data_IF_856050275194
#
_entry.id   IF_856050275194
#
_cell.length_a   1.000
_cell.length_b   1.000
_cell.length_c   1.000
_cell.angle_alpha   90.00
_cell.angle_beta   90.00
_cell.angle_gamma   90.00
#
_symmetry.space_group_name_H-M   'P 1'
#
loop_
_entity.id
_entity.type
_entity.pdbx_description
1 polymer ?
#
# COMPACT_ATOMS: atom_id res chain seq x y z
N UNK A 1 -3.45 -76.43 47.28
CA UNK A 1 -4.31 -75.47 46.90
C UNK A 1 -2.98 -73.75 47.28
N UNK A 2 -2.58 -73.50 45.93
CA UNK A 2 -1.69 -71.99 45.82
C UNK A 2 -1.55 -71.70 44.41
N UNK A 3 -2.64 -70.60 44.31
CA UNK A 3 -2.69 -70.10 42.97
C UNK A 3 -1.66 -69.21 42.50
N UNK A 4 -0.61 -69.17 41.52
CA UNK A 4 0.00 -68.06 40.91
C UNK A 4 -0.34 -67.20 40.74
N UNK A 5 -0.23 -65.81 40.60
CA UNK A 5 -0.88 -64.77 40.32
C UNK A 5 -0.14 -64.34 38.77
N UNK A 6 -0.07 -64.24 37.94
CA UNK A 6 0.50 -63.44 36.84
C UNK A 6 0.48 -61.45 36.94
N UNK A 7 1.76 -60.46 36.60
CA UNK A 7 1.26 -59.44 36.91
C UNK A 7 0.88 -59.00 35.62
N UNK A 8 0.13 -58.55 35.48
CA UNK A 8 -0.68 -57.12 34.50
C UNK A 8 0.75 -56.66 33.27
N UNK A 9 -0.01 -56.60 32.35
CA UNK A 9 1.39 -55.99 30.75
C UNK A 9 0.13 -55.13 30.96
N UNK A 10 1.29 -53.91 31.16
CA UNK A 10 1.25 -52.58 31.16
C UNK A 10 0.98 -51.80 29.81
N UNK A 11 -0.57 -51.07 29.16
CA UNK A 11 -1.13 -50.91 28.01
C UNK A 11 -0.02 -49.78 27.79
N UNK A 12 0.81 -49.41 26.66
CA UNK A 12 0.78 -48.17 26.66
C UNK A 12 0.49 -47.33 25.82
N UNK A 13 0.08 -45.93 26.17
CA UNK A 13 -0.76 -44.71 25.85
C UNK A 13 0.24 -44.64 23.63
N UNK A 14 -0.85 -44.82 22.96
CA UNK A 14 -1.17 -44.34 21.74
C UNK A 14 -0.70 -43.31 21.34
N UNK A 15 0.38 -42.86 21.07
CA UNK A 15 0.88 -41.46 20.77
C UNK A 15 0.38 -41.62 19.03
N UNK A 16 -0.59 -40.95 18.99
CA UNK A 16 -1.37 -40.75 17.35
C UNK A 16 -1.36 -39.24 17.38
N UNK A 17 -0.37 -39.19 16.33
CA UNK A 17 -0.99 -37.75 15.75
C UNK A 17 -0.75 -36.04 16.04
N UNK A 18 -0.18 -35.65 17.11
CA UNK A 18 0.15 -34.45 17.84
C UNK A 18 0.99 -33.40 17.21
N UNK A 19 1.58 -33.93 15.77
CA UNK A 19 2.67 -33.73 14.77
C UNK A 19 1.65 -32.92 13.21
N UNK A 20 0.65 -33.50 13.10
CA UNK A 20 0.09 -32.83 12.04
C UNK A 20 -0.81 -31.55 12.44
N UNK A 21 -1.64 -31.34 13.54
CA UNK A 21 -2.18 -30.45 13.74
C UNK A 21 -1.27 -29.05 14.35
N UNK A 22 -0.25 -29.33 14.84
CA UNK A 22 0.59 -27.92 14.55
C UNK A 22 1.06 -27.42 13.33
N UNK A 23 1.27 -28.07 12.82
CA UNK A 23 1.89 -27.48 11.30
C UNK A 23 1.14 -26.43 10.74
N UNK A 24 -0.56 -27.27 10.98
CA UNK A 24 -2.15 -26.55 10.29
C UNK A 24 -1.85 -25.35 11.01
N UNK A 25 -1.82 -24.82 12.57
CA UNK A 25 -1.94 -23.86 13.54
C UNK A 25 -0.63 -22.97 13.14
N UNK A 26 0.51 -23.47 12.43
CA UNK A 26 1.83 -23.07 12.67
C UNK A 26 1.19 -22.20 11.28
N UNK A 27 0.65 -22.79 10.10
CA UNK A 27 0.61 -21.45 8.99
C UNK A 27 -0.32 -20.81 8.92
N UNK A 28 -1.59 -21.31 9.98
CA UNK A 28 -2.68 -20.39 9.70
C UNK A 28 -2.56 -18.98 10.81
N UNK A 29 -1.70 -19.60 11.79
CA UNK A 29 -1.02 -18.25 12.47
C UNK A 29 -0.51 -16.97 11.77
N UNK A 30 0.82 -17.93 10.72
CA UNK A 30 1.45 -17.30 10.21
C UNK A 30 0.95 -16.54 9.29
N UNK A 31 -0.23 -16.57 8.51
CA UNK A 31 -0.98 -16.16 7.42
C UNK A 31 -1.79 -14.78 7.93
N UNK A 32 -2.18 -15.37 9.43
CA UNK A 32 -2.90 -13.94 10.10
C UNK A 32 -2.42 -12.89 10.60
N UNK A 33 -0.81 -13.37 11.25
CA UNK A 33 0.20 -12.05 11.17
C UNK A 33 0.81 -11.59 10.72
N UNK A 34 0.85 -12.28 9.24
CA UNK A 34 1.25 -11.37 7.84
C UNK A 34 0.04 -10.51 7.57
N UNK A 35 -0.48 -11.19 7.57
CA UNK A 35 -1.93 -9.86 7.50
C UNK A 35 -2.56 -8.76 8.37
N UNK A 36 -2.16 -9.38 9.50
CA UNK A 36 -2.02 -7.98 10.47
C UNK A 36 -1.07 -6.99 11.05
N UNK A 37 0.08 -7.91 10.42
CA UNK A 37 1.14 -7.01 10.64
C UNK A 37 1.62 -6.25 9.68
N UNK A 38 1.07 -6.19 8.39
CA UNK A 38 0.66 -4.70 8.22
C UNK A 38 -0.16 -3.91 8.19
N UNK A 39 -0.50 -3.57 8.99
CA UNK A 39 -1.61 -2.74 9.01
C UNK A 39 -0.79 -1.94 10.78
N UNK A 40 -0.36 -2.35 11.50
CA UNK A 40 0.04 -1.82 12.88
C UNK A 40 1.33 -1.03 12.85
N UNK A 41 2.05 -1.12 11.67
CA UNK A 41 3.81 -0.50 11.77
C UNK A 41 3.16 1.32 11.91
N UNK A 42 2.16 2.13 11.92
CA UNK A 42 2.68 3.13 11.78
C UNK A 42 1.31 4.01 12.94
N UNK A 43 1.16 3.89 13.97
CA UNK A 43 0.79 4.17 15.22
C UNK A 43 1.90 4.79 16.02
N UNK A 44 2.17 6.16 16.11
CA UNK A 44 2.42 7.18 16.08
C UNK A 44 1.05 8.21 16.74
N UNK A 45 1.14 8.46 17.91
CA UNK A 45 0.08 9.66 18.72
C UNK A 45 0.58 11.22 18.21
N UNK A 46 0.40 11.17 16.67
CA UNK A 46 1.10 12.62 16.91
C UNK A 46 0.34 13.36 15.59
N UNK A 47 -1.20 13.07 15.74
CA UNK A 47 -2.15 13.07 15.01
C UNK A 47 -2.67 14.63 14.62
N UNK A 48 -2.28 15.63 15.35
CA UNK A 48 -2.25 17.25 15.54
C UNK A 48 -0.94 17.63 14.71
N UNK A 49 -0.04 17.18 14.44
CA UNK A 49 1.12 17.48 12.97
C UNK A 49 0.87 17.31 12.07
N UNK A 50 1.46 18.42 11.26
CA UNK A 50 1.34 18.34 9.39
C UNK A 50 2.22 17.46 9.11
N UNK A 51 2.35 16.56 8.28
CA UNK A 51 3.04 15.77 7.37
C UNK A 51 3.68 17.06 6.29
N UNK A 52 5.14 16.93 6.37
CA UNK A 52 5.69 17.57 4.97
C UNK A 52 5.74 16.49 3.51
N UNK A 53 5.39 17.10 2.80
CA UNK A 53 6.12 16.22 1.62
C UNK A 53 7.20 15.34 1.65
N UNK A 54 7.16 14.44 1.01
CA UNK A 54 8.34 13.13 0.91
C UNK A 54 9.69 14.58 -0.43
N UNK A 55 10.72 14.00 0.10
CA UNK A 55 11.70 14.52 -0.62
C UNK A 55 11.86 14.23 -2.27
N UNK A 56 11.29 12.90 -2.50
CA UNK A 56 10.96 12.81 -4.10
C UNK A 56 9.97 14.01 -4.46
N UNK A 57 8.67 13.92 -3.97
CA UNK A 57 7.83 14.91 -4.37
C UNK A 57 8.20 16.08 -4.54
N UNK A 58 9.36 16.77 -3.54
CA UNK A 58 9.78 17.87 -3.49
C UNK A 58 11.05 18.06 -4.82
N UNK A 59 11.66 17.21 -5.23
CA UNK A 59 12.20 17.35 -6.19
C UNK A 59 11.78 17.54 -7.55
N UNK A 60 11.00 16.47 -7.70
CA UNK A 60 10.10 16.42 -9.13
C UNK A 60 9.05 17.79 -9.23
N UNK A 61 8.95 18.13 -7.51
CA UNK A 61 7.82 19.12 -8.09
C UNK A 61 8.78 20.87 -8.35
N UNK A 62 10.04 20.74 -7.91
CA UNK A 62 11.23 21.40 -7.94
C UNK A 62 11.72 21.40 -9.79
N UNK A 63 11.65 20.55 -10.26
CA UNK A 63 11.95 19.76 -11.48
C UNK A 63 11.27 20.90 -12.15
N UNK A 64 9.61 20.40 -12.24
CA UNK A 64 8.44 20.63 -13.40
C UNK A 64 8.60 22.44 -12.88
N UNK A 65 8.54 23.10 -11.94
CA UNK A 65 7.73 24.11 -11.40
C UNK A 65 9.48 25.13 -12.48
N UNK A 66 10.85 24.72 -12.56
CA UNK A 66 11.56 25.46 -13.07
C UNK A 66 11.58 25.50 -14.62
N UNK A 67 11.43 24.19 -15.34
CA UNK A 67 10.80 24.34 -16.73
C UNK A 67 9.69 25.12 -16.98
N UNK A 68 8.66 25.43 -16.28
CA UNK A 68 7.47 26.62 -16.56
C UNK A 68 7.64 27.95 -16.51
N UNK A 69 8.92 28.14 -15.23
CA UNK A 69 9.49 28.91 -14.77
C UNK A 69 9.97 29.31 -16.13
N UNK A 70 11.02 28.77 -16.51
CA UNK A 70 11.84 28.67 -17.73
C UNK A 70 11.09 29.34 -18.99
N UNK A 71 10.20 29.10 -19.11
CA UNK A 71 9.18 29.07 -20.27
C UNK A 71 8.16 30.23 -20.62
N UNK A 72 7.81 30.65 -18.85
CA UNK A 72 6.54 31.69 -18.84
C UNK A 72 7.34 32.96 -18.07
N UNK A 73 8.36 32.95 -17.55
CA UNK A 73 9.09 33.98 -17.11
C UNK A 73 8.50 34.71 -15.61
N UNK A 74 7.96 33.72 -14.77
CA UNK A 74 7.27 33.39 -13.45
C UNK A 74 8.12 32.72 -13.16
N UNK A 75 8.47 33.00 -11.32
CA UNK A 75 8.96 32.05 -10.49
C UNK A 75 7.30 31.49 -9.72
N UNK A 76 7.67 30.10 -9.76
CA UNK A 76 6.27 29.10 -8.64
C UNK A 76 6.53 28.89 -7.67
N UNK A 77 5.99 28.54 -6.51
CA UNK A 77 6.30 27.77 -5.52
C UNK A 77 5.36 27.15 -4.75
N UNK A 78 5.34 26.85 -3.25
CA UNK A 78 4.73 26.23 -2.12
C UNK A 78 5.16 26.69 -1.09
N UNK A 79 3.82 27.19 -0.33
CA UNK A 79 4.82 26.73 1.70
C UNK A 79 3.35 26.09 1.98
N UNK A 80 4.19 25.41 3.15
CA UNK A 80 3.01 24.58 3.84
C UNK A 80 3.58 25.15 5.05
N UNK A 81 2.22 25.66 6.28
CA UNK A 81 2.51 25.81 7.22
C UNK A 81 1.35 25.11 8.08
N UNK A 82 1.87 24.74 9.36
CA UNK A 82 0.90 24.91 10.44
C UNK A 82 0.16 25.64 10.94
N UNK A 83 -1.60 25.69 11.09
CA UNK A 83 -2.46 27.03 10.85
C UNK A 83 -2.07 28.18 12.32
N UNK A 84 -1.29 27.50 13.08
CA UNK A 84 -0.67 28.86 13.98
C UNK A 84 0.56 29.01 14.06
N UNK A 85 1.28 29.27 12.91
CA UNK A 85 2.22 29.80 12.06
C UNK A 85 3.07 30.17 13.28
N UNK A 86 3.35 29.13 14.45
CA UNK A 86 4.08 29.20 15.34
C UNK A 86 5.89 28.58 15.19
N UNK A 87 6.74 29.40 13.71
CA UNK A 87 8.24 29.36 14.04
C UNK A 87 8.34 29.15 12.09
N UNK A 88 8.93 28.46 11.59
CA UNK A 88 9.21 28.33 10.24
C UNK A 88 8.48 27.47 9.51
N UNK A 89 7.87 27.39 8.00
CA UNK A 89 7.28 26.44 7.38
C UNK A 89 7.55 25.25 7.17
N UNK A 90 6.49 24.46 7.57
CA UNK A 90 6.60 23.10 7.48
C UNK A 90 7.45 22.54 6.11
N UNK A 91 7.07 23.00 5.45
CA UNK A 91 7.58 22.99 3.78
C UNK A 91 7.69 24.26 3.11
N UNK A 92 9.06 24.29 2.62
CA UNK A 92 8.76 25.41 1.35
C UNK A 92 9.43 25.05 -0.20
N UNK A 93 9.96 25.49 -1.26
CA UNK A 93 10.18 25.23 -2.30
C UNK A 93 9.68 26.08 -3.17
N UNK A 94 10.51 26.32 -3.98
CA UNK A 94 10.16 26.41 -5.63
C UNK A 94 10.76 26.44 -6.94
N UNK A 95 11.02 26.54 -7.93
CA UNK A 95 11.46 26.95 -9.13
C UNK A 95 12.93 26.92 -8.78
N UNK A 96 13.49 27.98 -7.90
CA UNK A 96 14.86 27.84 -7.36
C UNK A 96 15.26 26.46 -6.56
N UNK A 97 14.73 25.66 -6.50
CA UNK A 97 14.83 24.40 -5.62
C UNK A 97 13.99 24.46 -4.06
N UNK A 98 14.46 23.35 -2.95
CA UNK A 98 14.07 22.76 -2.22
C UNK A 98 14.47 23.66 -0.98
N UNK A 99 13.11 24.54 -0.20
CA UNK A 99 14.06 24.93 0.93
C UNK A 99 13.71 26.63 0.72
N UNK A 100 13.48 27.12 -0.70
CA UNK A 100 13.86 28.00 -1.09
C UNK A 100 12.14 28.75 -1.61
N UNK A 101 11.47 29.75 -0.84
CA UNK A 101 10.78 30.48 -1.30
C UNK A 101 10.90 31.10 -2.43
N UNK A 102 9.91 31.92 -2.82
CA UNK A 102 9.36 32.79 -4.02
C UNK A 102 9.39 34.53 -3.57
N UNK A 103 8.66 34.54 -2.30
CA UNK A 103 8.82 35.46 -1.82
C UNK A 103 9.24 36.09 -1.29
N UNK A 104 10.00 37.53 -1.43
CA UNK A 104 11.01 38.28 -0.96
C UNK A 104 12.53 37.59 -1.24
N UNK A 105 12.44 36.50 -2.53
CA UNK A 105 13.54 36.32 -2.84
C UNK A 105 14.17 37.60 -4.22
N UNK A 106 14.68 37.78 -4.36
CA UNK A 106 15.58 38.65 -5.29
C UNK A 106 15.68 38.20 -6.28
N UNK A 107 15.67 36.65 -7.22
CA UNK A 107 15.52 36.31 -8.04
C UNK A 107 14.56 35.90 -8.94
N UNK A 108 13.07 36.20 -7.86
CA UNK A 108 12.13 36.51 -8.40
C UNK A 108 11.35 37.44 -8.60
N UNK A 109 11.32 38.46 -9.16
CA UNK A 109 10.56 40.06 -8.92
C UNK A 109 9.29 39.54 -9.08
N UNK A 110 8.79 38.79 -10.22
CA UNK A 110 7.60 38.24 -10.39
C UNK A 110 7.57 36.87 -10.20
N UNK A 111 6.33 36.39 -9.39
CA UNK A 111 6.31 35.12 -8.87
C UNK A 111 4.72 34.97 -8.55
N UNK A 112 4.10 33.59 -8.45
CA UNK A 112 3.04 32.84 -7.47
C UNK A 112 3.27 31.60 -6.99
N UNK A 113 3.01 31.36 -5.22
CA UNK A 113 2.94 30.66 -4.51
C UNK A 113 1.42 30.10 -4.05
N UNK A 114 1.36 29.07 -3.78
CA UNK A 114 0.79 28.17 -3.22
C UNK A 114 0.97 28.35 -1.85
N UNK A 115 0.13 29.11 -1.02
CA UNK A 115 0.57 28.91 0.76
C UNK A 115 -0.51 27.82 1.85
N UNK A 116 -0.74 27.42 2.32
CA UNK A 116 -1.51 26.42 2.15
C UNK A 116 -1.31 26.16 4.51
N UNK A 117 -2.18 26.56 4.64
CA UNK A 117 -2.47 26.24 6.46
C UNK A 117 -3.14 25.54 7.15
N UNK A 118 -2.58 24.31 7.42
CA UNK A 118 -3.69 22.83 8.10
C UNK A 118 -3.33 23.56 9.11
N UNK A 119 -4.85 23.22 9.78
CA UNK A 119 -5.13 23.43 11.45
C UNK A 119 -5.79 21.67 11.60
N UNK A 120 -5.05 21.12 12.44
CA UNK A 120 -5.72 19.91 13.17
C UNK A 120 -5.30 20.50 14.81
N UNK A 121 -6.99 20.27 15.03
CA UNK A 121 -7.39 20.51 16.80
C UNK A 121 -6.58 18.84 17.61
N UNK A 122 -6.91 19.36 18.83
CA UNK A 122 -6.08 18.40 19.62
C UNK A 122 -7.30 17.32 19.82
N UNK A 123 -7.06 15.92 20.01
CA UNK A 123 -7.86 15.22 20.04
C UNK A 123 -8.94 15.03 21.16
N UNK A 124 -8.91 15.54 22.42
CA UNK A 124 -9.77 16.48 22.91
C UNK A 124 -11.00 17.51 22.48
N UNK A 125 -10.62 17.84 21.47
CA UNK A 125 -11.86 19.29 20.78
C UNK A 125 -12.09 17.97 19.71
N UNK A 126 -13.96 19.16 19.69
CA UNK A 126 -14.38 18.40 18.83
C UNK A 126 -14.86 19.30 17.83
N UNK A 127 -13.84 19.91 17.41
CA UNK A 127 -13.52 20.94 16.03
C UNK A 127 -13.22 20.05 15.07
N UNK A 128 -13.88 19.97 13.77
CA UNK A 128 -13.23 19.97 12.88
C UNK A 128 -11.51 20.20 12.23
N UNK A 129 -10.70 19.35 11.54
CA UNK A 129 -9.64 19.30 11.24
C UNK A 129 -10.29 20.31 9.48
N UNK A 130 -9.29 21.58 9.37
CA UNK A 130 -9.84 22.27 8.11
C UNK A 130 -8.20 22.61 7.67
N UNK A 131 -8.19 22.92 6.10
CA UNK A 131 -6.96 23.77 5.49
C UNK A 131 -7.94 25.31 4.65
N UNK A 132 -6.69 26.09 5.07
CA UNK A 132 -6.63 27.02 4.30
C UNK A 132 -5.95 27.38 3.55
N UNK A 133 -6.08 27.33 2.43
CA UNK A 133 -5.17 27.02 0.68
C UNK A 133 -5.59 29.01 0.21
N UNK A 134 -4.35 29.68 0.12
CA UNK A 134 -4.29 30.83 -0.76
C UNK A 134 -3.15 30.94 -2.06
N UNK A 135 -3.86 31.50 -2.71
CA UNK A 135 -2.77 31.87 -3.91
C UNK A 135 -1.98 33.26 -3.82
N UNK A 136 -0.85 33.36 -3.16
CA UNK A 136 -0.13 34.70 -3.20
C UNK A 136 0.65 34.86 -4.83
N UNK A 137 0.97 35.99 -4.82
CA UNK A 137 2.03 36.71 -5.82
C UNK A 137 2.38 37.78 -5.69
N UNK A 138 3.32 37.91 -6.64
CA UNK A 138 3.99 39.79 -7.11
C UNK A 138 3.11 40.48 -7.13
N UNK A 139 3.52 42.04 -7.17
CA UNK A 139 2.19 43.49 -6.96
C UNK A 139 1.59 42.78 -8.68
N UNK A 140 2.38 42.42 -9.57
CA UNK A 140 1.93 42.03 -11.33
C UNK A 140 1.25 41.62 -11.28
N UNK A 141 0.33 40.88 -10.47
CA UNK A 141 -0.71 39.81 -10.56
C UNK A 141 -2.17 40.50 -9.36
N UNK A 142 -3.31 40.53 -10.01
CA UNK A 142 -4.62 41.18 -9.76
C UNK A 142 -4.91 40.28 -8.51
N UNK A 143 -5.59 41.05 -7.66
CA UNK A 143 -6.53 39.95 -6.58
C UNK A 143 -7.78 39.21 -7.58
N UNK A 144 -8.05 39.70 -8.88
CA UNK A 144 -8.96 38.70 -9.57
C UNK A 144 -8.12 38.02 -10.06
N UNK A 145 -7.18 37.77 -10.71
CA UNK A 145 -6.10 36.70 -11.32
C UNK A 145 -6.33 35.37 -10.22
N UNK A 146 -5.64 36.10 -9.42
CA UNK A 146 -5.26 34.93 -8.07
C UNK A 146 -6.35 34.67 -7.36
N UNK A 147 -7.58 34.95 -7.31
CA UNK A 147 -8.79 34.08 -7.45
C UNK A 147 -9.43 33.62 -8.43
N UNK A 148 -9.16 33.38 -9.40
CA UNK A 148 -9.33 32.66 -10.16
C UNK A 148 -8.22 32.19 -10.26
N UNK A 149 -7.24 32.08 -9.88
CA UNK A 149 -6.29 30.77 -10.09
C UNK A 149 -6.65 30.05 -8.69
N UNK A 150 -6.58 30.44 -7.96
CA UNK A 150 -7.19 29.94 -6.61
C UNK A 150 -8.05 29.09 -6.93
N UNK A 151 -9.60 29.40 -7.07
CA UNK A 151 -10.56 28.75 -7.61
C UNK A 151 -10.46 27.56 -8.49
N UNK A 152 -9.18 27.78 -9.61
CA UNK A 152 -8.92 26.68 -10.45
C UNK A 152 -8.18 25.29 -9.35
N UNK A 153 -7.72 25.75 -8.46
CA UNK A 153 -7.12 24.29 -7.84
C UNK A 153 -8.06 23.01 -7.56
N UNK A 154 -9.34 23.74 -6.56
CA UNK A 154 -10.79 22.91 -7.18
C UNK A 154 -11.11 22.12 -8.14
N UNK A 155 -11.49 22.74 -9.09
CA UNK A 155 -11.73 22.65 -10.80
C UNK A 155 -10.56 20.97 -11.01
N UNK A 156 -9.58 20.93 -10.42
CA UNK A 156 -8.50 20.57 -10.86
C UNK A 156 -7.89 19.43 -9.54
N UNK A 157 -9.46 19.13 -9.08
CA UNK A 157 -9.34 18.16 -7.68
C UNK A 157 -8.86 18.34 -6.54
N UNK A 158 -7.77 19.55 -6.35
CA UNK A 158 -7.25 19.70 -5.20
C UNK A 158 -7.91 20.53 -4.19
N UNK A 159 -8.62 20.23 -3.46
CA UNK A 159 -9.51 20.07 -2.29
C UNK A 159 -9.26 20.51 -1.01
N UNK A 160 -9.76 21.10 -0.39
CA UNK A 160 -9.51 20.57 1.03
C UNK A 160 -9.57 19.34 1.87
N UNK A 161 -10.41 19.20 1.28
CA UNK A 161 -10.18 17.59 1.55
C UNK A 161 -9.15 16.53 1.76
N UNK A 162 -8.84 17.28 0.66
CA UNK A 162 -7.10 16.29 0.01
C UNK A 162 -5.62 17.24 0.86
N UNK A 163 -5.93 18.64 1.28
CA UNK A 163 -4.95 19.01 1.77
C UNK A 163 -5.15 18.63 3.39
N UNK A 164 -6.07 18.06 3.65
CA UNK A 164 -6.40 17.68 5.44
C UNK A 164 -5.76 16.43 5.28
N UNK A 165 -6.14 15.20 4.23
CA UNK A 165 -5.89 13.68 4.49
C UNK A 165 -4.23 13.98 3.65
N UNK A 166 -3.82 14.57 2.97
CA UNK A 166 -2.30 14.92 2.67
C UNK A 166 -1.58 15.91 2.30
N UNK A 167 -1.56 16.80 3.78
CA UNK A 167 -1.29 18.22 2.93
C UNK A 167 0.38 18.24 2.16
N UNK A 168 1.27 17.28 2.74
CA UNK A 168 2.61 17.59 1.97
C UNK A 168 2.48 17.08 0.29
N UNK A 169 2.14 16.19 0.25
CA UNK A 169 1.67 15.55 -1.69
C UNK A 169 0.55 16.81 -1.41
N UNK A 170 -0.31 17.44 -1.30
CA UNK A 170 -1.06 18.51 -1.97
C UNK A 170 -0.73 19.80 -2.28
N UNK A 171 -0.10 20.29 -1.03
CA UNK A 171 0.88 21.58 -1.55
C UNK A 171 1.91 21.69 -2.57
N UNK A 172 2.61 20.25 -2.95
CA UNK A 172 3.34 20.17 -4.12
C UNK A 172 2.32 19.72 -5.28
N UNK A 173 1.42 19.29 -5.37
CA UNK A 173 0.36 19.07 -6.47
C UNK A 173 -0.15 20.52 -6.77
N UNK A 174 -0.55 21.35 -5.94
CA UNK A 174 -1.24 22.70 -5.94
C UNK A 174 -0.38 23.47 -6.86
N UNK A 175 1.19 23.47 -6.21
CA UNK A 175 1.84 24.06 -6.66
C UNK A 175 2.36 24.10 -8.18
N UNK A 176 2.60 22.69 -8.94
CA UNK A 176 2.82 22.47 -10.15
C UNK A 176 1.27 22.51 -10.94
N UNK A 177 0.73 22.45 -10.27
CA UNK A 177 -0.90 23.53 -10.98
C UNK A 177 -0.57 24.91 -11.39
N UNK A 178 0.38 25.18 -10.60
CA UNK A 178 -0.21 26.69 -11.32
C UNK A 178 0.53 27.21 -12.37
N UNK A 179 1.21 26.98 -12.93
CA UNK A 179 1.99 27.21 -14.34
C UNK A 179 0.24 27.60 -15.52
N UNK A 180 -0.41 26.33 -15.15
CA UNK A 180 -1.52 26.18 -16.32
C UNK A 180 -2.42 26.83 -15.80
N UNK A 181 -2.62 26.94 -14.56
CA UNK A 181 -3.78 27.61 -13.67
C UNK A 181 -3.67 29.71 -14.02
N UNK A 182 -2.30 29.79 -14.61
CA UNK A 182 -1.96 31.69 -14.39
C UNK A 182 -2.29 31.49 -16.50
N UNK A 183 -1.99 30.61 -17.06
CA UNK A 183 -2.64 30.65 -18.16
C UNK A 183 -4.28 30.57 -18.40
N UNK A 184 -4.71 29.69 -17.79
CA UNK A 184 -6.18 30.08 -18.05
C UNK A 184 -6.82 31.12 -17.66
N UNK A 185 -6.23 31.88 -16.18
CA UNK A 185 -6.38 33.09 -15.89
C UNK A 185 -6.08 34.33 -17.07
N UNK A 186 -5.44 33.97 -17.90
CA UNK A 186 -4.74 35.28 -18.87
C UNK A 186 -3.93 35.80 -18.23
N UNK A 187 -3.14 35.44 -17.22
CA UNK A 187 -1.69 36.22 -16.20
C UNK A 187 -0.79 35.76 -16.49
N UNK A 188 -0.45 34.87 -17.53
CA UNK A 188 0.94 34.74 -18.14
C UNK A 188 0.61 34.04 -19.74
N UNK A 189 1.68 34.05 -20.66
CA UNK A 189 1.26 33.18 -21.87
C UNK A 189 1.59 32.32 -21.80
N UNK A 190 0.79 31.09 -22.12
CA UNK A 190 1.16 29.58 -22.62
C UNK A 190 2.87 29.56 -23.07
N UNK A 191 3.22 28.52 -22.57
CA UNK A 191 4.85 28.16 -22.91
C UNK A 191 4.75 27.66 -24.54
N UNK A 192 5.26 28.39 -25.46
CA UNK A 192 5.46 28.13 -26.58
C UNK A 192 6.05 26.62 -26.97
N UNK A 193 4.42 25.99 -28.14
CA UNK A 193 4.48 24.27 -28.13
C UNK A 193 5.72 24.25 -29.15
N UNK A 194 6.08 22.89 -28.72
CA UNK A 194 7.32 22.50 -28.90
C UNK A 194 7.11 22.30 -30.54
N UNK A 195 7.83 23.21 -31.47
CA UNK A 195 7.86 22.57 -32.90
C UNK A 195 7.97 21.30 -33.45
N UNK A 196 6.88 20.77 -33.98
CA UNK A 196 6.54 18.96 -34.03
C UNK A 196 8.23 18.74 -34.72
N UNK A 197 8.93 17.89 -34.14
CA UNK A 197 10.20 17.00 -34.34
C UNK A 197 9.77 16.93 -36.43
N UNK A 198 10.95 17.17 -37.24
CA UNK A 198 10.36 16.79 -38.46
C UNK A 198 10.74 15.98 -38.84
N UNK A 199 10.91 14.72 -37.60
CA UNK A 199 11.13 13.32 -37.94
C UNK A 199 9.69 12.33 -37.52
N UNK A 200 8.86 12.01 -38.34
CA UNK A 200 8.08 10.97 -37.41
C UNK A 200 8.32 10.03 -36.50
N UNK A 201 8.11 9.71 -35.37
CA UNK A 201 8.75 9.44 -34.00
C UNK A 201 8.49 7.77 -34.99
N UNK A 202 9.31 6.68 -34.39
CA UNK A 202 9.53 5.52 -34.34
C UNK A 202 7.86 4.66 -33.85
N UNK A 203 7.03 4.17 -34.49
CA UNK A 203 6.40 3.36 -34.45
C UNK A 203 6.57 2.48 -32.85
N UNK A 204 5.96 2.63 -31.51
CA UNK A 204 5.63 1.93 -30.60
C UNK A 204 5.89 0.97 -31.08
N UNK A 205 7.30 0.20 -30.20
CA UNK A 205 6.84 -1.17 -30.14
C UNK A 205 5.79 -1.56 -29.26
N UNK A 206 5.06 -3.00 -29.85
CA UNK A 206 3.89 -3.41 -29.57
C UNK A 206 3.80 -3.27 -28.29
N UNK A 207 2.36 -3.13 -27.49
CA UNK A 207 2.43 -3.04 -26.17
C UNK A 207 2.93 -4.93 -25.40
N UNK A 208 3.25 -5.07 -24.94
CA UNK A 208 4.22 -6.08 -24.72
C UNK A 208 2.94 -6.53 -23.83
N UNK A 209 2.41 -7.71 -23.49
CA UNK A 209 1.45 -8.24 -22.47
C UNK A 209 1.95 -8.22 -21.36
N UNK A 210 1.00 -6.89 -20.73
CA UNK A 210 1.03 -6.85 -19.12
C UNK A 210 0.43 -7.50 -18.49
N UNK A 211 0.02 -8.90 -18.59
CA UNK A 211 -0.84 -10.13 -18.30
C UNK A 211 -0.75 -9.84 -16.74
N UNK A 212 0.64 -10.38 -16.28
CA UNK A 212 0.96 -10.48 -15.05
C UNK A 212 0.29 -9.41 -13.67
N UNK A 213 0.53 -7.55 -14.19
CA UNK A 213 0.32 -6.99 -13.62
C UNK A 213 -0.99 -6.73 -13.75
N UNK A 214 -2.17 -6.92 -15.22
CA UNK A 214 -3.09 -6.29 -14.49
C UNK A 214 -4.11 -7.75 -14.36
N UNK A 215 -3.74 -8.95 -14.14
CA UNK A 215 -4.55 -9.77 -13.48
C UNK A 215 -3.86 -10.94 -12.71
N UNK A 216 -3.00 -9.92 -11.90
CA UNK A 216 -2.16 -10.55 -10.84
C UNK A 216 -3.19 -11.23 -9.71
N UNK A 217 -4.73 -10.38 -9.14
CA UNK A 217 -5.14 -11.00 -8.46
C UNK A 217 -5.74 -12.11 -9.09
N UNK A 218 -6.33 -12.14 -10.39
CA UNK A 218 -6.94 -13.41 -10.73
C UNK A 218 -6.07 -14.60 -10.24
N UNK A 219 -4.73 -14.26 -10.78
CA UNK A 219 -3.35 -15.70 -10.77
C UNK A 219 -2.95 -15.71 -9.30
N UNK A 220 -3.56 -14.84 -8.18
CA UNK A 220 -3.60 -15.04 -7.08
C UNK A 220 -4.77 -16.59 -6.52
N UNK A 221 -5.62 -15.55 -7.26
CA UNK A 221 -6.65 -17.04 -6.79
C UNK A 221 -7.19 -18.22 -7.16
N UNK A 222 -6.11 -18.25 -8.61
CA UNK A 222 -6.01 -19.89 -9.26
C UNK A 222 -5.14 -20.65 -8.93
N UNK A 223 -4.21 -19.71 -8.42
CA UNK A 223 -3.08 -20.76 -7.40
C UNK A 223 -3.16 -20.74 -5.83
N UNK A 224 -4.19 -19.99 -5.27
CA UNK A 224 -4.80 -20.62 -3.88
C UNK A 224 -5.50 -21.54 -4.03
N UNK A 225 -6.53 -21.48 -5.49
CA UNK A 225 -7.62 -22.73 -5.72
C UNK A 225 -6.42 -23.81 -5.90
N UNK A 226 -5.53 -24.16 -6.33
CA UNK A 226 -5.02 -24.75 -6.99
C UNK A 226 -4.27 -25.86 -5.74
N UNK A 227 -3.71 -25.15 -4.60
CA UNK A 227 -3.02 -25.37 -3.62
C UNK A 227 -4.24 -26.06 -2.73
N UNK A 228 -5.35 -25.38 -2.96
CA UNK A 228 -6.66 -26.19 -1.85
C UNK A 228 -6.75 -28.05 -2.09
N UNK A 229 -6.58 -27.83 -3.82
CA UNK A 229 -7.01 -28.76 -4.29
C UNK A 229 -6.22 -30.05 -3.98
N UNK A 230 -5.17 -29.21 -4.20
CA UNK A 230 -3.63 -30.10 -3.65
C UNK A 230 -3.90 -30.56 -2.69
N UNK A 231 -4.06 -30.16 -1.64
CA UNK A 231 -4.26 -30.25 -0.38
C UNK A 231 -5.39 -31.58 0.26
N UNK A 232 -6.12 -30.95 -0.57
CA UNK A 232 -7.76 -32.25 -0.71
C UNK A 232 -7.65 -33.35 -0.95
N UNK A 233 -7.12 -33.28 -2.17
CA UNK A 233 -6.48 -34.57 -2.87
C UNK A 233 -5.45 -35.69 -2.08
N UNK A 234 -4.28 -34.73 -1.11
CA UNK A 234 -3.02 -35.55 -0.44
C UNK A 234 -3.90 -36.28 0.85
N UNK A 235 -5.02 -35.00 1.56
CA UNK A 235 -5.46 -35.63 2.99
C UNK A 235 -6.53 -36.74 2.53
N UNK A 236 -7.00 -37.06 1.26
CA UNK A 236 -7.79 -38.15 0.84
C UNK A 236 -7.11 -39.65 0.45
N UNK A 237 -5.95 -39.07 -0.59
CA UNK A 237 -4.74 -40.22 -0.04
C UNK A 237 -4.84 -40.80 0.91
N UNK A 238 -4.39 -40.22 1.67
CA UNK A 238 -3.81 -40.32 3.51
C UNK A 238 -4.52 -41.11 3.99
N UNK A 239 -5.77 -40.53 3.90
CA UNK A 239 -6.87 -40.99 4.82
C UNK A 239 -7.38 -42.38 4.15
N UNK A 240 -7.13 -42.52 2.62
CA UNK A 240 -7.57 -44.10 2.48
C UNK A 240 -6.68 -44.55 2.60
N UNK A 241 -5.20 -44.91 2.64
CA UNK A 241 -3.88 -45.43 2.86
C UNK A 241 -4.03 -45.93 4.16
N UNK A 242 -4.58 -44.65 5.54
CA UNK A 242 -5.10 -45.55 6.39
C UNK A 242 -6.31 -46.49 6.79
N UNK A 243 -6.85 -46.07 5.90
CA UNK A 243 -8.34 -46.78 5.82
C UNK A 243 -7.78 -48.36 5.39
N UNK A 244 -7.32 -48.37 4.53
CA UNK A 244 -6.82 -49.79 3.49
C UNK A 244 -5.83 -50.97 4.88
N UNK A 245 -5.14 -49.95 5.45
CA UNK A 245 -4.11 -50.39 6.40
C UNK A 245 -5.13 -51.20 7.76
N UNK A 246 -5.90 -50.41 7.95
CA UNK A 246 -6.97 -50.83 9.15
C UNK A 246 -8.06 -52.47 8.86
N UNK A 247 -7.96 -52.73 7.82
CA UNK A 247 -8.80 -53.68 7.54
C UNK A 247 -7.59 -55.09 7.57
N UNK A 248 -7.59 -56.15 8.15
CA UNK A 248 -6.52 -56.68 8.40
C UNK A 248 -7.75 -57.83 8.24
N UNK A 249 -8.21 -58.58 7.74
CA UNK A 249 -9.46 -59.63 7.58
C UNK A 249 -8.96 -60.39 8.85
N UNK A 250 -9.77 -60.98 9.93
CA UNK A 250 -9.46 -61.64 10.51
C UNK A 250 -9.07 -63.16 10.29
N UNK A 251 -7.99 -63.87 9.67
CA UNK A 251 -7.50 -65.02 9.93
C UNK A 251 -8.28 -66.11 10.86
N UNK A 252 -9.26 -66.44 10.43
CA UNK A 252 -9.87 -67.36 11.21
C UNK A 252 -9.29 -68.92 12.13
N UNK A 253 -9.02 -68.51 13.00
CA UNK A 253 -8.10 -70.03 13.44
C UNK A 253 -9.44 -70.99 13.63
N UNK A 254 -8.85 -72.16 12.76
CA UNK A 254 -9.70 -73.14 13.15
C UNK A 254 -9.84 -74.14 11.67
N UNK A 255 -8.56 -74.71 11.06
CA UNK A 255 -8.87 -76.38 10.16
C UNK A 255 -7.68 -76.82 10.40
N UNK A 256 -7.21 -77.46 11.41
CA UNK A 256 -6.03 -78.75 11.92
C UNK A 256 -6.86 -79.80 12.67
N UNK A 257 -7.31 -80.78 12.57
CA UNK A 257 -8.11 -81.63 13.19
C UNK A 257 -8.01 -82.88 12.22
N UNK A 258 -6.56 -83.49 11.86
CA UNK A 258 -6.69 -84.51 11.19
C UNK A 258 -4.85 -84.92 11.67
N UNK A 259 -4.87 -86.15 12.02
CA UNK A 259 -6.14 -87.82 12.43
C UNK A 259 -5.66 -88.05 13.27
N UNK A 260 -6.34 -89.21 14.11
CA UNK A 260 -5.60 -89.96 14.88
C UNK A 260 -6.50 -91.18 14.78
N UNK A 261 -5.55 -92.37 13.75
CA UNK A 261 -5.65 -94.01 13.63
C UNK A 261 -5.06 -94.92 14.08
N UNK A 262 -4.99 -95.31 15.51
CA UNK A 262 -4.21 -96.29 15.82
C UNK A 262 -4.12 -97.57 15.39
N UNK A 263 -3.49 -98.53 15.38
CA UNK A 263 -3.56 -99.82 14.44
C UNK A 263 -3.58 -100.91 15.46
N UNK A 264 -4.79 -101.68 15.45
CA UNK A 264 -4.58 -102.85 16.27
C UNK A 264 -3.64 -103.99 15.93
N UNK A 265 -3.43 -104.63 16.94
CA UNK A 265 -2.26 -105.93 16.78
C UNK A 265 -3.28 -106.95 17.65
N UNK A 266 -3.26 -108.26 17.09
CA UNK A 266 -3.67 -109.13 18.00
C UNK A 266 -5.17 -109.49 18.22
#
# INVERSE_FOLDING_TARGET
MAAAQHPPRKGGPNTASKAGAWTIWLTVGLVVAGCVGVGIVNGGGDSDKVSPPTAQERDDTVAVLARSSASQGVCYGWELKDYFGYGDPVSVGSNLGNGVAVEDNPSCPRWLQVSVRIYYPSESSDSDDNAYVDVNGSSDFSSTELLRIANGLERLGVTEKVFVDDPGWAATRAAVMLPLLAVEAGAVEPAATPAPAAAQPSPLPDPGSDLWRDRWGYLLAAGGLLLVTALLITVGVVQRRRQRRGVVPAQRAGAATAASRTPENA
#
